data_IF_689069671600
#
_entry.id   IF_689069671600
#
_cell.length_a   1.000
_cell.length_b   1.000
_cell.length_c   1.000
_cell.angle_alpha   90.00
_cell.angle_beta   90.00
_cell.angle_gamma   90.00
#
_symmetry.space_group_name_H-M   'P 1'
#
loop_
_entity.id
_entity.type
_entity.pdbx_description
1 polymer ?
2 non-polymer ?
3 water ?
#
# COMPACT_ATOMS: atom_id res chain seq x y z
N UNK A 8 -14.57 9.60 9.02
CA UNK A 8 -13.81 9.95 7.79
C UNK A 8 -13.20 8.71 7.13
N UNK A 9 -13.87 8.22 6.08
CA UNK A 9 -13.38 7.05 5.38
C UNK A 9 -14.05 6.65 4.08
N UNK A 10 -14.50 5.40 4.04
CA UNK A 10 -15.14 4.76 2.88
C UNK A 10 -16.19 5.56 2.07
N UNK A 11 -16.78 6.60 2.64
CA UNK A 11 -17.80 7.34 1.90
C UNK A 11 -17.45 8.80 1.75
N UNK A 12 -17.24 9.20 0.49
CA UNK A 12 -16.84 10.56 0.15
C UNK A 12 -17.79 11.27 -0.79
N UNK A 13 -18.49 12.29 -0.29
CA UNK A 13 -19.38 13.05 -1.16
C UNK A 13 -18.49 14.17 -1.68
N UNK A 14 -18.54 14.39 -2.99
CA UNK A 14 -17.70 15.40 -3.62
C UNK A 14 -18.42 16.09 -4.76
N UNK A 15 -18.28 17.41 -4.82
CA UNK A 15 -18.89 18.21 -5.88
C UNK A 15 -17.75 18.89 -6.63
N UNK A 16 -17.71 18.74 -7.94
CA UNK A 16 -16.65 19.34 -8.73
C UNK A 16 -17.18 20.56 -9.47
N UNK A 17 -16.38 21.61 -9.50
CA UNK A 17 -16.76 22.83 -10.18
C UNK A 17 -15.65 23.34 -11.08
N UNK A 18 -16.05 24.13 -12.05
CA UNK A 18 -15.14 24.74 -13.00
C UNK A 18 -14.87 26.11 -12.38
N UNK A 19 -13.61 26.51 -12.25
CA UNK A 19 -13.29 27.80 -11.67
C UNK A 19 -12.71 28.70 -12.76
N UNK A 20 -13.44 29.77 -13.11
CA UNK A 20 -12.96 30.66 -14.14
C UNK A 20 -12.05 31.78 -13.64
N UNK A 21 -11.87 31.90 -12.33
CA UNK A 21 -11.01 32.95 -11.78
C UNK A 21 -10.20 32.44 -10.58
N UNK A 22 -8.90 32.26 -10.77
CA UNK A 22 -8.06 31.75 -9.69
C UNK A 22 -7.93 32.68 -8.50
N UNK A 23 -7.18 33.76 -8.71
CA UNK A 23 -6.96 34.70 -7.63
C UNK A 23 -8.23 35.14 -6.95
N UNK A 24 -9.31 35.18 -7.71
CA UNK A 24 -10.60 35.58 -7.21
C UNK A 24 -10.99 34.52 -6.20
N UNK A 25 -10.98 33.27 -6.67
CA UNK A 25 -11.28 32.13 -5.83
C UNK A 25 -10.31 32.16 -4.67
N UNK A 26 -9.04 32.38 -4.97
CA UNK A 26 -7.99 32.44 -3.96
C UNK A 26 -8.29 33.54 -2.94
N UNK A 27 -8.60 34.74 -3.43
CA UNK A 27 -8.93 35.87 -2.57
C UNK A 27 -10.04 35.46 -1.61
N UNK A 29 -10.95 32.30 -0.42
CA UNK A 29 -10.48 31.44 0.67
C UNK A 29 -9.45 32.21 1.48
N UNK A 30 -8.79 33.16 0.82
CA UNK A 30 -7.79 34.00 1.45
C UNK A 30 -8.44 34.73 2.62
N UNK A 31 -9.73 35.04 2.45
CA UNK A 31 -10.49 35.75 3.48
C UNK A 31 -11.29 34.78 4.33
N UNK A 32 -10.84 33.52 4.38
CA UNK A 32 -11.51 32.52 5.19
C UNK A 32 -10.52 31.80 6.10
N UNK A 33 -10.98 31.43 7.30
CA UNK A 33 -10.12 30.73 8.24
C UNK A 33 -10.00 29.31 7.73
N UNK A 34 -8.78 28.91 7.38
CA UNK A 34 -8.55 27.57 6.83
C UNK A 34 -7.15 27.02 7.09
N UNK A 35 -7.05 25.70 7.01
CA UNK A 35 -5.77 25.01 7.18
C UNK A 35 -5.30 24.65 5.78
N UNK A 36 -3.99 24.53 5.59
CA UNK A 36 -3.46 24.19 4.27
C UNK A 36 -2.70 22.88 4.28
N UNK A 38 -1.38 21.55 1.36
CA UNK A 38 -0.29 21.82 0.45
C UNK A 38 -0.82 22.66 -0.70
N UNK A 39 0.05 23.43 -1.33
CA UNK A 39 -0.35 24.28 -2.43
C UNK A 39 0.60 24.11 -3.59
N UNK A 40 0.07 24.20 -4.80
CA UNK A 40 0.85 24.10 -6.03
C UNK A 40 1.78 22.89 -6.20
N UNK A 41 1.36 21.72 -5.75
CA UNK A 41 2.18 20.50 -5.93
C UNK A 41 1.79 19.91 -7.28
N UNK A 42 2.62 19.01 -7.77
CA UNK A 42 2.30 18.32 -9.01
C UNK A 42 1.71 16.98 -8.61
N UNK A 43 0.54 16.65 -9.13
CA UNK A 43 -0.06 15.37 -8.80
C UNK A 43 -0.06 14.46 -10.02
N UNK A 44 0.51 13.28 -9.88
CA UNK A 44 0.55 12.30 -10.96
C UNK A 44 -0.38 11.16 -10.56
N UNK A 45 -1.17 10.70 -11.52
CA UNK A 45 -2.07 9.59 -11.28
C UNK A 45 -1.85 8.50 -12.33
N UNK A 46 -1.85 7.26 -11.86
CA UNK A 46 -1.68 6.11 -12.71
C UNK A 46 -2.90 5.23 -12.49
N UNK A 47 -3.74 5.09 -13.52
CA UNK A 47 -4.92 4.25 -13.40
C UNK A 47 -4.61 2.84 -13.88
N UNK A 48 -5.08 1.83 -13.15
CA UNK A 48 -4.83 0.44 -13.51
C UNK A 48 -6.07 -0.38 -13.73
N UNK A 49 -5.89 -1.47 -14.49
CA UNK A 49 -6.96 -2.41 -14.77
C UNK A 49 -6.37 -3.65 -15.46
N UNK A 50 -7.14 -4.72 -15.52
CA UNK A 50 -6.68 -5.95 -16.15
C UNK A 50 -6.81 -5.81 -17.67
N UNK A 51 -6.35 -6.83 -18.41
CA UNK A 51 -6.44 -6.76 -19.87
C UNK A 51 -7.88 -6.59 -20.39
N UNK A 52 -8.84 -7.32 -19.84
CA UNK A 52 -10.21 -7.19 -20.29
C UNK A 52 -10.94 -6.00 -19.66
N UNK A 53 -10.21 -5.20 -18.90
CA UNK A 53 -10.77 -4.01 -18.27
C UNK A 53 -11.91 -4.35 -17.31
N UNK A 54 -11.68 -5.37 -16.49
CA UNK A 54 -12.64 -5.86 -15.51
C UNK A 54 -13.12 -4.82 -14.48
N UNK A 55 -12.19 -4.06 -13.93
CA UNK A 55 -12.56 -3.04 -12.97
C UNK A 55 -13.44 -1.95 -13.62
N UNK A 56 -13.10 -1.56 -14.84
CA UNK A 56 -13.87 -0.53 -15.53
C UNK A 56 -15.30 -1.00 -15.84
N UNK A 57 -15.45 -2.28 -16.18
CA UNK A 57 -16.77 -2.83 -16.49
C UNK A 57 -17.66 -2.89 -15.25
N UNK A 58 -17.03 -2.99 -14.10
CA UNK A 58 -17.74 -3.06 -12.83
C UNK A 58 -17.93 -1.71 -12.14
N UNK A 59 -17.54 -0.63 -12.80
CA UNK A 59 -17.69 0.70 -12.24
C UNK A 59 -16.68 0.99 -11.14
N UNK A 60 -15.47 0.49 -11.31
CA UNK A 60 -14.43 0.69 -10.31
C UNK A 60 -13.17 1.26 -10.94
N UNK A 61 -12.38 1.94 -10.13
CA UNK A 61 -11.12 2.51 -10.59
C UNK A 61 -10.06 2.21 -9.53
N UNK A 62 -8.88 1.85 -10.01
CA UNK A 62 -7.73 1.52 -9.18
C UNK A 62 -6.67 2.54 -9.53
N UNK A 63 -6.20 3.29 -8.54
CA UNK A 63 -5.23 4.33 -8.81
C UNK A 63 -4.03 4.42 -7.87
N UNK A 64 -2.86 4.67 -8.43
CA UNK A 64 -1.67 4.90 -7.64
C UNK A 64 -1.49 6.41 -7.83
N UNK A 65 -1.25 7.14 -6.75
CA UNK A 65 -1.12 8.60 -6.87
C UNK A 65 0.02 9.13 -6.05
N UNK A 66 0.77 10.06 -6.65
CA UNK A 66 1.91 10.69 -5.99
C UNK A 66 1.80 12.21 -6.12
N UNK A 67 2.00 12.89 -5.01
CA UNK A 67 1.92 14.34 -4.96
C UNK A 67 3.27 14.86 -4.49
N UNK A 68 3.91 15.66 -5.33
CA UNK A 68 5.22 16.23 -5.01
C UNK A 68 5.19 17.74 -5.07
N UNK A 69 6.03 18.40 -4.27
CA UNK A 69 6.99 17.79 -3.34
C UNK A 69 6.50 17.38 -1.94
N UNK A 70 5.19 17.39 -1.73
CA UNK A 70 4.66 17.00 -0.43
C UNK A 70 5.09 15.57 -0.08
N UNK A 71 5.22 14.74 -1.10
CA UNK A 71 5.63 13.37 -0.88
C UNK A 71 4.48 12.49 -0.42
N UNK A 72 3.27 12.84 -0.83
CA UNK A 72 2.09 12.07 -0.47
C UNK A 72 1.90 11.04 -1.56
N UNK A 73 1.75 9.78 -1.16
CA UNK A 73 1.61 8.69 -2.11
C UNK A 73 0.46 7.79 -1.67
N UNK A 74 -0.48 7.56 -2.57
CA UNK A 74 -1.66 6.78 -2.22
C UNK A 74 -2.00 5.66 -3.17
N UNK A 75 -2.69 4.67 -2.61
CA UNK A 75 -3.19 3.53 -3.36
C UNK A 75 -4.69 3.76 -3.18
N UNK A 76 -5.40 3.93 -4.28
CA UNK A 76 -6.83 4.24 -4.24
C UNK A 76 -7.75 3.35 -5.06
N UNK A 77 -8.94 3.10 -4.51
CA UNK A 77 -9.95 2.35 -5.24
C UNK A 77 -11.30 3.05 -5.06
N UNK A 78 -11.91 3.46 -6.18
CA UNK A 78 -13.19 4.13 -6.15
C UNK A 78 -14.27 3.25 -6.73
N UNK A 79 -15.50 3.40 -6.20
CA UNK A 79 -16.62 2.60 -6.66
C UNK A 79 -16.74 1.27 -5.93
N UNK A 80 -17.70 0.42 -6.31
CA UNK A 80 -18.68 0.66 -7.37
C UNK A 80 -19.74 1.69 -6.98
N UNK A 81 -20.08 1.75 -5.69
CA UNK A 81 -21.06 2.71 -5.21
C UNK A 81 -20.60 4.12 -5.56
N UNK A 82 -21.52 4.94 -6.06
CA UNK A 82 -21.24 6.30 -6.45
C UNK A 82 -20.36 7.09 -5.49
N UNK A 83 -20.59 6.91 -4.18
CA UNK A 83 -19.83 7.62 -3.16
C UNK A 83 -18.81 6.79 -2.39
N UNK A 84 -18.42 5.63 -2.91
CA UNK A 84 -17.46 4.81 -2.21
C UNK A 84 -16.02 5.05 -2.68
N UNK A 85 -15.15 5.33 -1.74
CA UNK A 85 -13.75 5.57 -2.06
C UNK A 85 -12.87 5.11 -0.90
N UNK A 86 -11.94 4.22 -1.20
CA UNK A 86 -11.05 3.72 -0.18
C UNK A 86 -9.60 4.00 -0.57
N UNK A 87 -8.76 4.22 0.42
CA UNK A 87 -7.38 4.52 0.16
C UNK A 87 -6.51 4.23 1.36
N UNK A 88 -5.21 4.27 1.14
CA UNK A 88 -4.24 4.10 2.19
C UNK A 88 -2.95 4.68 1.66
N UNK A 89 -2.20 5.32 2.54
CA UNK A 89 -0.91 5.87 2.14
C UNK A 89 0.07 4.69 1.97
N UNK A 90 1.02 4.85 1.05
CA UNK A 90 2.04 3.84 0.79
C UNK A 90 3.37 4.58 0.79
N UNK A 91 4.44 3.90 1.18
CA UNK A 91 5.76 4.53 1.22
C UNK A 91 6.59 4.33 -0.04
N UNK A 92 6.36 3.24 -0.77
CA UNK A 92 7.12 2.98 -2.00
C UNK A 92 6.22 2.88 -3.22
N UNK A 93 6.12 3.97 -3.96
CA UNK A 93 5.29 4.03 -5.15
C UNK A 93 5.73 3.04 -6.22
N UNK A 94 7.04 2.98 -6.47
CA UNK A 94 7.55 2.08 -7.49
C UNK A 94 7.25 0.62 -7.12
N UNK A 95 7.39 0.28 -5.84
CA UNK A 95 7.10 -1.09 -5.43
C UNK A 95 5.62 -1.38 -5.70
N UNK A 96 4.76 -0.45 -5.31
CA UNK A 96 3.34 -0.59 -5.54
C UNK A 96 3.02 -0.80 -7.02
N UNK A 97 3.64 -0.01 -7.90
CA UNK A 97 3.43 -0.15 -9.34
C UNK A 97 3.84 -1.55 -9.81
N UNK A 98 5.03 -1.97 -9.39
CA UNK A 98 5.57 -3.27 -9.78
C UNK A 98 4.68 -4.42 -9.26
N UNK A 100 1.41 -4.33 -8.59
CA UNK A 100 0.15 -4.35 -9.33
C UNK A 100 0.32 -5.02 -10.71
N UNK A 101 1.46 -4.79 -11.34
CA UNK A 101 1.69 -5.40 -12.65
C UNK A 101 1.87 -6.91 -12.46
N UNK A 102 2.57 -7.28 -11.41
CA UNK A 102 2.80 -8.67 -11.09
C UNK A 102 1.43 -9.30 -10.79
N UNK A 104 -1.12 -8.79 -12.37
CA UNK A 104 -1.86 -8.84 -13.62
C UNK A 104 -2.48 -7.54 -14.09
N UNK A 105 -2.20 -6.44 -13.40
CA UNK A 105 -2.75 -5.15 -13.79
C UNK A 105 -1.82 -4.35 -14.70
N UNK A 106 -2.39 -3.47 -15.51
CA UNK A 106 -1.62 -2.62 -16.41
C UNK A 106 -2.13 -1.18 -16.40
N UNK A 107 -1.22 -0.22 -16.59
CA UNK A 107 -1.61 1.19 -16.63
C UNK A 107 -2.51 1.44 -17.83
N UNK A 108 -3.74 1.83 -17.59
CA UNK A 108 -4.63 2.10 -18.70
C UNK A 108 -4.70 3.60 -18.92
N UNK A 109 -3.98 4.34 -18.08
CA UNK A 109 -3.98 5.80 -18.15
C UNK A 109 -3.10 6.43 -17.08
N UNK A 110 -2.42 7.49 -17.45
CA UNK A 110 -1.56 8.23 -16.54
C UNK A 110 -1.88 9.70 -16.73
N UNK A 111 -1.65 10.51 -15.70
CA UNK A 111 -1.94 11.93 -15.80
C UNK A 111 -1.17 12.77 -14.81
N UNK A 112 -1.04 14.05 -15.13
CA UNK A 112 -0.35 15.03 -14.29
C UNK A 112 -1.24 16.27 -14.17
N UNK A 113 -1.13 16.98 -13.06
CA UNK A 113 -1.93 18.18 -12.85
C UNK A 113 -1.30 18.88 -11.66
N UNK A 114 -1.55 20.19 -11.55
CA UNK A 114 -1.03 20.96 -10.44
C UNK A 114 -2.20 21.06 -9.48
N UNK A 115 -1.97 20.73 -8.21
CA UNK A 115 -3.06 20.74 -7.25
C UNK A 115 -2.77 21.43 -5.91
N UNK A 116 -3.84 21.92 -5.30
CA UNK A 116 -3.80 22.57 -4.00
C UNK A 116 -4.98 22.07 -3.20
N UNK A 117 -4.75 21.76 -1.93
CA UNK A 117 -5.81 21.28 -1.07
C UNK A 117 -5.84 22.08 0.23
N UNK A 118 -7.03 22.56 0.60
CA UNK A 118 -7.20 23.34 1.82
C UNK A 118 -8.26 22.75 2.70
N UNK A 119 -8.22 23.10 3.99
CA UNK A 119 -9.16 22.61 4.96
C UNK A 119 -10.00 23.76 5.51
N UNK A 120 -11.29 23.51 5.71
CA UNK A 120 -12.21 24.49 6.27
C UNK A 120 -13.15 23.63 7.08
N UNK A 121 -12.80 23.44 8.35
CA UNK A 121 -13.61 22.59 9.21
C UNK A 121 -13.19 21.18 8.87
N UNK A 122 -14.17 20.32 8.57
CA UNK A 122 -13.88 18.94 8.20
C UNK A 122 -14.03 18.79 6.69
N UNK A 123 -14.37 19.89 6.02
CA UNK A 123 -14.56 19.88 4.59
C UNK A 123 -13.26 20.21 3.86
N UNK A 124 -13.05 19.56 2.72
CA UNK A 124 -11.84 19.76 1.93
C UNK A 124 -12.11 20.60 0.68
N UNK A 125 -11.18 21.47 0.34
CA UNK A 125 -11.33 22.29 -0.85
C UNK A 125 -10.13 22.02 -1.74
N UNK A 126 -10.39 21.52 -2.94
CA UNK A 126 -9.32 21.21 -3.89
C UNK A 126 -9.34 22.15 -5.09
N UNK A 127 -8.18 22.73 -5.40
CA UNK A 127 -8.08 23.62 -6.55
C UNK A 127 -7.07 23.01 -7.53
N UNK A 128 -7.54 22.67 -8.73
CA UNK A 128 -6.70 22.04 -9.74
C UNK A 128 -6.53 22.88 -10.99
N UNK A 129 -5.44 22.65 -11.71
CA UNK A 129 -5.18 23.33 -12.95
C UNK A 129 -4.68 22.39 -14.03
N UNK A 130 -5.54 22.10 -15.00
CA UNK A 130 -5.13 21.24 -16.08
C UNK A 130 -4.68 22.14 -17.21
N UNK A 131 -3.39 22.06 -17.52
CA UNK A 131 -2.82 22.86 -18.58
C UNK A 131 -3.66 22.57 -19.82
N UNK A 132 -4.27 23.62 -20.35
CA UNK A 132 -5.10 23.51 -21.55
C UNK A 132 -6.59 23.58 -21.40
N UNK A 133 -7.09 23.09 -20.26
CA UNK A 133 -8.55 23.01 -19.98
C UNK A 133 -9.05 23.90 -18.84
N UNK A 134 -8.11 24.50 -18.11
CA UNK A 134 -8.50 25.41 -17.05
C UNK A 134 -8.44 24.93 -15.62
N UNK A 135 -9.00 25.76 -14.75
CA UNK A 135 -9.06 25.50 -13.32
C UNK A 135 -10.34 24.81 -12.87
N UNK A 136 -10.20 23.86 -11.94
CA UNK A 136 -11.32 23.11 -11.41
C UNK A 136 -11.26 23.15 -9.89
N UNK A 137 -12.40 22.96 -9.23
CA UNK A 137 -12.45 22.98 -7.77
C UNK A 137 -13.32 21.83 -7.26
N UNK A 138 -12.89 21.21 -6.17
CA UNK A 138 -13.64 20.11 -5.59
C UNK A 138 -13.90 20.41 -4.13
N UNK A 139 -15.12 20.15 -3.69
CA UNK A 139 -15.50 20.35 -2.30
C UNK A 139 -15.96 18.98 -1.84
N UNK A 140 -15.46 18.52 -0.70
CA UNK A 140 -15.84 17.20 -0.23
C UNK A 140 -15.64 16.95 1.25
N UNK A 141 -16.16 15.82 1.70
CA UNK A 141 -16.06 15.39 3.08
C UNK A 141 -16.23 13.88 3.08
N UNK A 143 -16.92 10.50 5.22
CA UNK A 143 -17.53 10.10 6.47
C UNK A 143 -17.78 8.59 6.45
N UNK A 144 -18.12 8.04 7.60
CA UNK A 144 -18.40 6.61 7.72
C UNK A 144 -19.91 6.41 7.80
N UNK A 145 -20.58 7.41 8.37
CA UNK A 145 -22.04 7.39 8.50
C UNK A 145 -22.64 7.75 7.14
N UNK A 146 -23.41 6.82 6.58
CA UNK A 146 -24.03 7.05 5.28
C UNK A 146 -25.42 7.64 5.40
N UNK A 147 -25.90 7.88 6.61
CA UNK A 147 -27.24 8.45 6.73
C UNK A 147 -27.11 9.93 6.43
N UNK A 148 -26.00 10.50 6.88
CA UNK A 148 -25.73 11.93 6.69
C UNK A 148 -25.04 12.23 5.38
N UNK A 149 -25.39 11.50 4.33
CA UNK A 149 -24.76 11.68 3.04
C UNK A 149 -25.53 12.56 2.08
N UNK A 150 -26.68 13.05 2.51
CA UNK A 150 -27.47 13.92 1.66
C UNK A 150 -27.41 15.29 2.29
N UNK A 151 -27.09 15.30 3.59
CA UNK A 151 -26.99 16.55 4.33
C UNK A 151 -25.59 17.13 4.19
N UNK A 152 -24.58 16.27 4.03
CA UNK A 152 -23.22 16.77 3.82
C UNK A 152 -23.20 17.37 2.42
N UNK A 153 -23.83 16.67 1.48
CA UNK A 153 -23.94 17.10 0.09
C UNK A 153 -24.50 18.51 0.02
N UNK A 154 -25.23 18.88 1.07
CA UNK A 154 -25.86 20.19 1.14
C UNK A 154 -24.92 21.24 1.72
N UNK A 155 -24.30 20.95 2.85
CA UNK A 155 -23.38 21.90 3.45
C UNK A 155 -22.25 22.09 2.45
N UNK A 156 -22.02 21.06 1.61
CA UNK A 156 -20.99 21.14 0.59
C UNK A 156 -21.43 22.19 -0.42
N UNK A 157 -22.70 22.14 -0.80
CA UNK A 157 -23.24 23.11 -1.75
C UNK A 157 -23.20 24.49 -1.07
N UNK A 158 -23.56 24.51 0.20
CA UNK A 158 -23.54 25.76 0.97
C UNK A 158 -22.14 26.35 0.91
N UNK A 159 -21.14 25.52 1.26
CA UNK A 159 -19.75 25.96 1.23
C UNK A 159 -19.41 26.45 -0.18
N UNK A 160 -19.81 25.67 -1.18
CA UNK A 160 -19.54 26.03 -2.57
C UNK A 160 -20.09 27.43 -2.87
N UNK A 161 -21.29 27.71 -2.35
CA UNK A 161 -21.94 28.99 -2.56
C UNK A 161 -21.11 30.14 -2.03
N UNK A 162 -20.31 29.87 -1.00
CA UNK A 162 -19.45 30.89 -0.41
C UNK A 162 -18.43 31.40 -1.41
N UNK A 163 -18.02 30.54 -2.34
CA UNK A 163 -17.04 30.92 -3.35
C UNK A 163 -17.71 31.49 -4.60
N UNK A 164 -19.02 31.68 -4.50
CA UNK A 164 -19.79 32.23 -5.60
C UNK A 164 -19.82 31.27 -6.79
N UNK A 165 -20.12 30.01 -6.52
CA UNK A 165 -20.19 28.99 -7.56
C UNK A 165 -21.61 28.43 -7.61
N UNK A 166 -22.25 28.60 -8.76
CA UNK A 166 -23.62 28.13 -8.95
C UNK A 166 -23.66 26.76 -9.63
N UNK A 167 -24.82 26.12 -9.58
CA UNK A 167 -24.99 24.80 -10.18
C UNK A 167 -24.55 24.86 -11.64
N UNK A 168 -24.62 26.06 -12.22
CA UNK A 168 -24.23 26.26 -13.61
C UNK A 168 -22.72 26.07 -13.75
N UNK A 169 -22.01 26.15 -12.63
CA UNK A 169 -20.56 25.99 -12.62
C UNK A 169 -20.18 24.52 -12.41
N UNK A 170 -21.13 23.74 -11.89
CA UNK A 170 -20.92 22.33 -11.63
C UNK A 170 -20.34 21.60 -12.82
N UNK A 171 -19.33 20.77 -12.56
CA UNK A 171 -18.69 19.99 -13.60
C UNK A 171 -18.96 18.51 -13.30
N UNK A 172 -19.70 17.86 -14.18
CA UNK A 172 -20.05 16.46 -13.99
C UNK A 172 -19.06 15.48 -14.62
N UNK A 173 -18.28 15.95 -15.59
CA UNK A 173 -17.29 15.08 -16.23
C UNK A 173 -16.13 14.94 -15.26
N UNK A 174 -15.77 13.70 -14.93
CA UNK A 174 -14.68 13.49 -13.98
C UNK A 174 -13.33 13.52 -14.67
N UNK A 175 -12.28 13.65 -13.86
CA UNK A 175 -10.90 13.70 -14.33
C UNK A 175 -10.66 12.67 -15.44
N UNK A 176 -10.68 11.39 -15.04
CA UNK A 176 -10.49 10.28 -15.97
C UNK A 176 -11.72 10.18 -16.84
N UNK A 177 -12.86 10.19 -16.16
CA UNK A 177 -14.15 10.10 -16.80
C UNK A 177 -14.13 10.99 -18.03
N UNK A 178 -13.20 11.94 -18.04
CA UNK A 178 -13.02 12.80 -19.20
C UNK A 178 -11.87 13.76 -19.35
N UNK A 179 -11.10 13.36 -20.33
CA UNK A 179 -9.93 14.02 -20.87
C UNK A 179 -9.16 12.84 -21.35
N UNK A 180 -10.02 11.97 -21.84
CA UNK A 180 -9.76 10.72 -22.52
C UNK A 180 -10.28 11.47 -23.77
N UNK A 181 -11.13 12.49 -23.49
CA UNK A 181 -11.77 13.39 -24.46
C UNK A 181 -12.25 12.73 -25.75
N UNK B 8 19.60 -2.73 -2.09
CA UNK B 8 19.07 -4.05 -1.65
C UNK B 8 17.58 -4.18 -2.02
N UNK B 9 17.30 -4.84 -3.14
CA UNK B 9 15.93 -5.01 -3.56
C UNK B 9 15.60 -6.04 -4.63
N UNK B 10 16.37 -6.10 -5.71
CA UNK B 10 16.02 -7.07 -6.75
C UNK B 10 16.07 -8.54 -6.35
N UNK B 11 17.22 -9.00 -5.87
CA UNK B 11 17.37 -10.40 -5.51
C UNK B 11 17.49 -10.66 -4.02
N UNK B 12 16.57 -11.47 -3.50
CA UNK B 12 16.59 -11.83 -2.10
C UNK B 12 17.21 -13.22 -1.95
N UNK B 13 18.14 -13.34 -1.02
CA UNK B 13 18.76 -14.62 -0.75
C UNK B 13 18.41 -14.86 0.71
N UNK B 14 17.68 -15.93 0.97
CA UNK B 14 17.23 -16.24 2.33
C UNK B 14 17.24 -17.73 2.61
N UNK B 15 17.89 -18.12 3.70
CA UNK B 15 17.94 -19.52 4.09
C UNK B 15 17.19 -19.66 5.41
N UNK B 16 16.28 -20.63 5.44
CA UNK B 16 15.46 -20.90 6.62
C UNK B 16 15.95 -22.16 7.30
N UNK B 17 15.93 -22.17 8.63
CA UNK B 17 16.38 -23.31 9.42
C UNK B 17 15.45 -23.54 10.60
N UNK B 18 15.34 -24.81 11.03
CA UNK B 18 14.55 -25.17 12.18
C UNK B 18 15.48 -24.90 13.35
N UNK B 19 14.98 -24.30 14.43
CA UNK B 19 15.82 -24.02 15.59
C UNK B 19 15.35 -24.86 16.77
N UNK B 20 16.16 -25.87 17.13
CA UNK B 20 15.83 -26.76 18.24
C UNK B 20 15.91 -26.10 19.61
N UNK B 21 16.88 -25.20 19.80
CA UNK B 21 17.04 -24.54 21.09
C UNK B 21 17.00 -23.01 21.00
N UNK B 22 15.83 -22.46 21.29
CA UNK B 22 15.60 -21.03 21.25
C UNK B 22 16.57 -20.23 22.13
N UNK B 23 16.71 -20.64 23.39
CA UNK B 23 17.60 -19.94 24.32
C UNK B 23 19.06 -19.96 23.90
N UNK B 24 19.49 -21.09 23.34
CA UNK B 24 20.86 -21.23 22.89
C UNK B 24 21.10 -20.33 21.70
N UNK B 25 20.11 -20.21 20.83
CA UNK B 25 20.25 -19.34 19.65
C UNK B 25 20.50 -17.90 20.08
N UNK B 26 19.71 -17.42 21.03
CA UNK B 26 19.85 -16.04 21.52
C UNK B 26 21.13 -15.80 22.30
N UNK B 27 21.53 -16.75 23.14
CA UNK B 27 22.77 -16.57 23.89
C UNK B 27 23.93 -16.45 22.91
N UNK B 29 23.69 -15.19 19.75
CA UNK B 29 23.60 -13.88 19.09
C UNK B 29 24.19 -12.81 20.00
N UNK B 30 24.08 -13.01 21.32
CA UNK B 30 24.62 -12.06 22.28
C UNK B 30 26.14 -11.90 22.16
N UNK B 31 26.81 -12.90 21.59
CA UNK B 31 28.26 -12.87 21.43
C UNK B 31 28.64 -12.30 20.06
N UNK B 32 27.64 -12.03 19.24
CA UNK B 32 27.88 -11.49 17.91
C UNK B 32 27.39 -10.05 17.85
N UNK B 33 28.21 -9.14 17.35
CA UNK B 33 27.81 -7.74 17.24
C UNK B 33 26.56 -7.69 16.36
N UNK B 34 25.51 -7.05 16.85
CA UNK B 34 24.27 -6.97 16.09
C UNK B 34 23.37 -5.84 16.57
N UNK B 35 22.28 -5.64 15.85
CA UNK B 35 21.29 -4.62 16.21
C UNK B 35 19.93 -5.29 16.29
N UNK B 36 19.04 -4.67 17.06
CA UNK B 36 17.69 -5.17 17.24
C UNK B 36 16.72 -4.26 16.50
N UNK B 38 13.29 -5.30 16.33
CA UNK B 38 12.23 -5.52 17.29
C UNK B 38 12.27 -6.95 17.80
N UNK B 39 11.86 -7.14 19.04
CA UNK B 39 11.85 -8.46 19.62
C UNK B 39 10.47 -8.88 20.07
N UNK B 40 10.20 -10.17 19.95
CA UNK B 40 8.95 -10.79 20.37
C UNK B 40 7.66 -10.03 20.08
N UNK B 41 7.49 -9.68 18.81
CA UNK B 41 6.29 -9.00 18.39
C UNK B 41 5.40 -10.05 17.79
N UNK B 42 4.11 -9.75 17.70
CA UNK B 42 3.19 -10.69 17.08
C UNK B 42 3.06 -10.27 15.62
N UNK B 43 3.21 -11.23 14.71
CA UNK B 43 3.06 -10.92 13.30
C UNK B 43 1.87 -11.66 12.75
N UNK B 44 0.95 -10.93 12.12
CA UNK B 44 -0.22 -11.55 11.54
C UNK B 44 -0.09 -11.42 10.04
N UNK B 45 -0.38 -12.50 9.33
CA UNK B 45 -0.31 -12.44 7.88
C UNK B 45 -1.62 -12.91 7.30
N UNK B 46 -2.09 -12.19 6.29
CA UNK B 46 -3.32 -12.54 5.59
C UNK B 46 -2.94 -12.79 4.13
N UNK B 47 -3.06 -14.03 3.69
CA UNK B 47 -2.73 -14.36 2.32
C UNK B 47 -3.98 -14.22 1.47
N UNK B 48 -3.84 -13.55 0.32
CA UNK B 48 -4.96 -13.32 -0.60
C UNK B 48 -4.78 -13.96 -1.96
N UNK B 49 -5.90 -14.25 -2.62
CA UNK B 49 -5.87 -14.82 -3.94
C UNK B 49 -7.30 -14.79 -4.46
N UNK B 50 -7.47 -15.01 -5.76
CA UNK B 50 -8.80 -15.05 -6.33
C UNK B 50 -9.38 -16.40 -5.88
N UNK B 51 -10.71 -16.56 -5.94
CA UNK B 51 -11.27 -17.84 -5.51
C UNK B 51 -10.73 -19.05 -6.28
N UNK B 52 -10.38 -18.88 -7.56
CA UNK B 52 -9.84 -20.00 -8.32
C UNK B 52 -8.33 -20.17 -8.13
N UNK B 53 -7.76 -19.47 -7.14
CA UNK B 53 -6.33 -19.58 -6.84
C UNK B 53 -5.37 -19.21 -7.99
N UNK B 54 -5.65 -18.11 -8.68
CA UNK B 54 -4.79 -17.68 -9.77
C UNK B 54 -3.34 -17.51 -9.34
N UNK B 55 -3.11 -16.68 -8.32
CA UNK B 55 -1.78 -16.40 -7.81
C UNK B 55 -1.03 -17.60 -7.26
N UNK B 56 -1.71 -18.38 -6.45
CA UNK B 56 -1.08 -19.54 -5.83
C UNK B 56 -0.52 -20.50 -6.89
N UNK B 57 -1.32 -20.81 -7.89
CA UNK B 57 -0.93 -21.71 -8.95
C UNK B 57 0.21 -21.20 -9.84
N UNK B 58 0.56 -19.92 -9.68
CA UNK B 58 1.63 -19.33 -10.46
C UNK B 58 2.83 -19.04 -9.56
N UNK B 59 2.82 -19.61 -8.36
CA UNK B 59 3.92 -19.41 -7.44
C UNK B 59 3.99 -18.05 -6.77
N UNK B 60 2.89 -17.31 -6.78
CA UNK B 60 2.85 -15.98 -6.18
C UNK B 60 2.09 -15.92 -4.87
N UNK B 61 2.51 -15.02 -3.99
CA UNK B 61 1.83 -14.81 -2.73
C UNK B 61 1.55 -13.32 -2.60
N UNK B 62 0.30 -13.00 -2.30
CA UNK B 62 -0.12 -11.62 -2.11
C UNK B 62 -0.48 -11.53 -0.64
N UNK B 63 0.31 -10.77 0.11
CA UNK B 63 0.13 -10.67 1.55
C UNK B 63 -0.02 -9.29 2.18
N UNK B 64 -0.89 -9.20 3.20
CA UNK B 64 -1.06 -7.98 3.99
C UNK B 64 -0.52 -8.41 5.37
N UNK B 65 0.46 -7.69 5.88
CA UNK B 65 1.08 -8.05 7.14
C UNK B 65 1.10 -6.94 8.18
N UNK B 66 0.87 -7.32 9.43
CA UNK B 66 0.89 -6.37 10.53
C UNK B 66 1.71 -6.94 11.68
N UNK B 67 2.59 -6.12 12.23
CA UNK B 67 3.46 -6.53 13.33
C UNK B 67 3.20 -5.59 14.51
N UNK B 68 2.93 -6.17 15.69
CA UNK B 68 2.64 -5.39 16.89
C UNK B 68 3.46 -5.85 18.09
N UNK B 69 3.78 -4.93 19.02
CA UNK B 69 3.44 -3.51 19.01
C UNK B 69 4.31 -2.59 18.14
N UNK B 70 5.13 -3.15 17.26
CA UNK B 70 5.98 -2.32 16.41
C UNK B 70 5.15 -1.36 15.58
N UNK B 71 3.97 -1.80 15.16
CA UNK B 71 3.10 -0.95 14.37
C UNK B 71 3.49 -0.93 12.90
N UNK B 72 4.20 -1.97 12.45
CA UNK B 72 4.59 -2.06 11.06
C UNK B 72 3.48 -2.73 10.25
N UNK B 73 3.10 -2.11 9.15
CA UNK B 73 2.06 -2.65 8.28
C UNK B 73 2.54 -2.70 6.83
N UNK B 74 2.45 -3.89 6.25
CA UNK B 74 2.95 -4.09 4.89
C UNK B 74 2.01 -4.76 3.92
N UNK B 75 2.21 -4.40 2.65
CA UNK B 75 1.48 -4.99 1.53
C UNK B 75 2.63 -5.68 0.80
N UNK B 76 2.53 -7.00 0.65
CA UNK B 76 3.60 -7.78 0.04
C UNK B 76 3.21 -8.74 -1.09
N UNK B 77 4.12 -8.88 -2.05
CA UNK B 77 3.96 -9.84 -3.14
C UNK B 77 5.30 -10.55 -3.31
N UNK B 78 5.30 -11.87 -3.13
CA UNK B 78 6.50 -12.67 -3.29
C UNK B 78 6.32 -13.54 -4.53
N UNK B 79 7.41 -13.78 -5.26
CA UNK B 79 7.32 -14.60 -6.47
C UNK B 79 7.03 -13.74 -7.69
N UNK B 80 6.80 -14.35 -8.87
CA UNK B 80 6.82 -15.81 -9.08
C UNK B 80 8.21 -16.45 -8.92
N UNK B 81 9.26 -15.67 -9.07
CA UNK B 81 10.61 -16.19 -8.91
C UNK B 81 10.93 -16.36 -7.41
N UNK B 82 11.57 -17.48 -7.08
CA UNK B 82 11.92 -17.79 -5.69
C UNK B 82 12.68 -16.69 -4.96
N UNK B 83 13.51 -15.95 -5.68
CA UNK B 83 14.30 -14.90 -5.05
C UNK B 83 13.72 -13.50 -5.21
N UNK B 84 12.42 -13.43 -5.51
CA UNK B 84 11.77 -12.15 -5.70
C UNK B 84 10.74 -11.84 -4.62
N UNK B 85 10.89 -10.69 -4.00
CA UNK B 85 9.98 -10.24 -2.95
C UNK B 85 9.89 -8.72 -2.98
N UNK B 86 8.67 -8.20 -3.11
CA UNK B 86 8.47 -6.75 -3.13
C UNK B 86 7.47 -6.35 -2.06
N UNK B 87 7.60 -5.14 -1.54
CA UNK B 87 6.71 -4.66 -0.51
C UNK B 87 6.74 -3.15 -0.30
N UNK B 88 5.71 -2.65 0.36
CA UNK B 88 5.61 -1.23 0.70
C UNK B 88 4.81 -1.14 1.98
N UNK B 89 5.20 -0.23 2.87
CA UNK B 89 4.46 -0.02 4.08
C UNK B 89 3.17 0.69 3.71
N UNK B 90 2.11 0.40 4.46
CA UNK B 90 0.81 1.01 4.26
C UNK B 90 0.38 1.54 5.64
N UNK B 91 -0.42 2.61 5.64
CA UNK B 91 -0.86 3.20 6.89
C UNK B 91 -2.19 2.62 7.37
N UNK B 92 -3.05 2.22 6.46
CA UNK B 92 -4.36 1.68 6.83
C UNK B 92 -4.55 0.21 6.44
N UNK B 93 -4.33 -0.69 7.40
CA UNK B 93 -4.48 -2.12 7.14
C UNK B 93 -5.88 -2.53 6.70
N UNK B 94 -6.90 -1.98 7.34
CA UNK B 94 -8.28 -2.34 6.98
C UNK B 94 -8.70 -1.84 5.60
N UNK B 95 -8.20 -0.68 5.20
CA UNK B 95 -8.52 -0.16 3.87
C UNK B 95 -7.92 -1.09 2.82
N UNK B 96 -6.66 -1.45 3.01
CA UNK B 96 -6.00 -2.37 2.08
C UNK B 96 -6.81 -3.66 2.01
N UNK B 97 -7.23 -4.17 3.17
CA UNK B 97 -8.02 -5.40 3.19
C UNK B 97 -9.26 -5.23 2.35
N UNK B 98 -9.97 -4.12 2.56
CA UNK B 98 -11.20 -3.85 1.83
C UNK B 98 -10.96 -3.59 0.34
N UNK B 100 -8.48 -4.92 -1.57
CA UNK B 100 -8.20 -6.20 -2.24
C UNK B 100 -9.49 -6.98 -2.44
N UNK B 101 -10.40 -6.83 -1.48
CA UNK B 101 -11.71 -7.50 -1.54
C UNK B 101 -12.50 -6.94 -2.73
N UNK B 102 -12.48 -5.62 -2.84
CA UNK B 102 -13.20 -4.93 -3.92
C UNK B 102 -12.59 -5.31 -5.26
N UNK B 104 -11.52 -8.15 -6.10
CA UNK B 104 -11.77 -9.54 -6.44
C UNK B 104 -10.97 -10.61 -5.69
N UNK B 105 -10.26 -10.23 -4.65
CA UNK B 105 -9.48 -11.20 -3.89
C UNK B 105 -10.20 -11.54 -2.59
N UNK B 106 -9.79 -12.64 -1.98
CA UNK B 106 -10.35 -13.08 -0.72
C UNK B 106 -9.21 -13.66 0.11
N UNK B 107 -9.41 -13.70 1.41
CA UNK B 107 -8.39 -14.26 2.28
C UNK B 107 -8.47 -15.76 2.04
N UNK B 108 -7.36 -16.36 1.63
CA UNK B 108 -7.36 -17.80 1.42
C UNK B 108 -6.69 -18.46 2.61
N UNK B 109 -5.88 -17.70 3.34
CA UNK B 109 -5.20 -18.25 4.52
C UNK B 109 -4.73 -17.11 5.41
N UNK B 110 -4.68 -17.36 6.71
CA UNK B 110 -4.23 -16.35 7.65
C UNK B 110 -3.42 -17.02 8.75
N UNK B 111 -2.55 -16.25 9.38
CA UNK B 111 -1.72 -16.80 10.45
C UNK B 111 -1.09 -15.74 11.32
N UNK B 112 -0.57 -16.20 12.46
CA UNK B 112 0.08 -15.34 13.42
C UNK B 112 1.24 -16.10 14.01
N UNK B 113 2.28 -15.39 14.45
CA UNK B 113 3.43 -16.03 15.05
C UNK B 113 4.19 -14.98 15.83
N UNK B 114 5.17 -15.42 16.60
CA UNK B 114 6.00 -14.52 17.38
C UNK B 114 7.27 -14.33 16.55
N UNK B 115 7.71 -13.08 16.41
CA UNK B 115 8.90 -12.81 15.61
C UNK B 115 9.80 -11.74 16.19
N UNK B 116 11.10 -11.95 16.03
CA UNK B 116 12.12 -11.01 16.44
C UNK B 116 13.00 -10.87 15.20
N UNK B 117 13.45 -9.65 14.93
CA UNK B 117 14.31 -9.40 13.78
C UNK B 117 15.55 -8.65 14.27
N UNK B 118 16.72 -9.16 13.91
CA UNK B 118 17.98 -8.57 14.30
C UNK B 118 18.80 -8.26 13.06
N UNK B 119 19.76 -7.34 13.19
CA UNK B 119 20.63 -7.01 12.07
C UNK B 119 22.07 -7.36 12.44
N UNK B 120 22.79 -7.91 11.48
CA UNK B 120 24.21 -8.25 11.65
C UNK B 120 24.80 -7.78 10.33
N UNK B 121 25.25 -6.53 10.31
CA UNK B 121 25.77 -5.96 9.08
C UNK B 121 24.55 -5.70 8.21
N UNK B 122 24.63 -6.08 6.94
CA UNK B 122 23.51 -5.90 6.01
C UNK B 122 22.68 -7.18 5.99
N UNK B 123 22.98 -8.08 6.91
CA UNK B 123 22.29 -9.36 7.01
C UNK B 123 21.12 -9.29 8.00
N UNK B 124 20.06 -10.00 7.67
CA UNK B 124 18.89 -10.04 8.53
C UNK B 124 18.75 -11.40 9.17
N UNK B 125 18.52 -11.41 10.49
CA UNK B 125 18.32 -12.65 11.22
C UNK B 125 16.94 -12.54 11.85
N UNK B 126 16.05 -13.43 11.43
CA UNK B 126 14.70 -13.45 11.95
C UNK B 126 14.50 -14.71 12.76
N UNK B 127 14.09 -14.56 14.01
CA UNK B 127 13.85 -15.70 14.89
C UNK B 127 12.33 -15.78 15.12
N UNK B 128 11.74 -16.87 14.66
CA UNK B 128 10.31 -17.05 14.77
C UNK B 128 9.91 -18.21 15.68
N UNK B 129 8.70 -18.11 16.20
CA UNK B 129 8.11 -19.15 17.03
C UNK B 129 6.73 -19.42 16.48
N UNK B 130 6.52 -20.61 15.94
CA UNK B 130 5.23 -20.99 15.41
C UNK B 130 4.67 -22.09 16.30
N UNK B 131 3.84 -21.70 17.25
CA UNK B 131 3.24 -22.60 18.21
C UNK B 131 2.72 -23.87 17.56
N UNK B 132 3.18 -25.01 18.08
CA UNK B 132 2.75 -26.29 17.55
C UNK B 132 3.72 -26.84 16.52
N UNK B 133 4.62 -25.99 16.05
CA UNK B 133 5.61 -26.41 15.06
C UNK B 133 7.03 -26.20 15.54
N UNK B 134 7.24 -25.25 16.45
CA UNK B 134 8.58 -25.01 16.96
C UNK B 134 9.15 -23.67 16.56
N UNK B 135 10.47 -23.54 16.74
CA UNK B 135 11.17 -22.31 16.39
C UNK B 135 11.85 -22.43 15.04
N UNK B 136 12.04 -21.28 14.38
CA UNK B 136 12.64 -21.20 13.06
C UNK B 136 13.50 -19.95 12.96
N UNK B 137 14.48 -19.98 12.08
CA UNK B 137 15.33 -18.83 11.86
C UNK B 137 15.52 -18.61 10.37
N UNK B 138 15.61 -17.35 9.98
CA UNK B 138 15.80 -16.98 8.60
C UNK B 138 16.99 -16.04 8.51
N UNK B 139 17.92 -16.34 7.63
CA UNK B 139 19.06 -15.47 7.44
C UNK B 139 18.88 -14.96 6.02
N UNK B 140 18.87 -13.64 5.86
CA UNK B 140 18.62 -13.11 4.54
C UNK B 140 19.41 -11.87 4.20
N UNK B 141 19.38 -11.52 2.91
CA UNK B 141 20.09 -10.35 2.41
C UNK B 141 19.48 -10.01 1.07
N UNK B 143 20.11 -7.75 -2.63
CA UNK B 143 21.10 -7.09 -3.47
C UNK B 143 20.57 -6.86 -4.88
N UNK B 144 21.21 -5.97 -5.61
CA UNK B 144 20.81 -5.66 -6.98
C UNK B 144 21.86 -6.25 -7.92
N UNK B 145 22.94 -6.75 -7.33
CA UNK B 145 24.05 -7.35 -8.06
C UNK B 145 23.89 -8.86 -8.20
N UNK B 146 23.38 -9.30 -9.33
CA UNK B 146 23.17 -10.73 -9.55
C UNK B 146 24.46 -11.54 -9.61
N UNK B 147 25.60 -10.86 -9.74
CA UNK B 147 26.89 -11.56 -9.80
C UNK B 147 27.38 -12.00 -8.43
N UNK B 148 26.84 -11.41 -7.37
CA UNK B 148 27.27 -11.75 -6.02
C UNK B 148 26.37 -12.72 -5.27
N UNK B 149 25.45 -13.38 -5.99
CA UNK B 149 24.53 -14.32 -5.34
C UNK B 149 25.18 -15.52 -4.66
N UNK B 150 26.04 -16.22 -5.38
CA UNK B 150 26.70 -17.39 -4.81
C UNK B 150 27.48 -17.01 -3.56
N UNK B 151 28.24 -15.93 -3.64
CA UNK B 151 29.05 -15.47 -2.52
C UNK B 151 28.19 -15.12 -1.30
N UNK B 152 27.04 -14.48 -1.52
CA UNK B 152 26.13 -14.12 -0.44
C UNK B 152 25.55 -15.36 0.22
N UNK B 153 25.19 -16.34 -0.59
CA UNK B 153 24.62 -17.57 -0.07
C UNK B 153 25.66 -18.27 0.79
N UNK B 154 26.93 -18.09 0.43
CA UNK B 154 28.02 -18.69 1.19
C UNK B 154 28.13 -18.02 2.56
N UNK B 155 28.06 -16.70 2.56
CA UNK B 155 28.15 -15.94 3.80
C UNK B 155 26.95 -16.22 4.72
N UNK B 156 25.80 -16.55 4.14
CA UNK B 156 24.62 -16.85 4.93
C UNK B 156 24.73 -18.24 5.58
N UNK B 157 25.49 -19.12 4.95
CA UNK B 157 25.69 -20.46 5.51
C UNK B 157 26.62 -20.34 6.70
N UNK B 158 27.72 -19.60 6.50
CA UNK B 158 28.70 -19.40 7.55
C UNK B 158 28.02 -18.72 8.74
N UNK B 159 27.22 -17.68 8.45
CA UNK B 159 26.53 -16.98 9.52
C UNK B 159 25.71 -17.98 10.31
N UNK B 160 24.88 -18.74 9.60
CA UNK B 160 24.04 -19.76 10.24
C UNK B 160 24.89 -20.78 10.98
N UNK B 161 26.08 -21.07 10.44
CA UNK B 161 26.99 -22.03 11.07
C UNK B 161 27.36 -21.54 12.46
N UNK B 162 27.45 -20.22 12.64
CA UNK B 162 27.79 -19.66 13.93
C UNK B 162 26.75 -20.05 14.99
N UNK B 163 25.51 -20.24 14.54
CA UNK B 163 24.46 -20.63 15.47
C UNK B 163 24.30 -22.14 15.53
N UNK B 164 25.33 -22.86 15.08
CA UNK B 164 25.31 -24.31 15.09
C UNK B 164 24.12 -24.85 14.31
N UNK B 165 23.89 -24.29 13.13
CA UNK B 165 22.81 -24.76 12.27
C UNK B 165 23.48 -25.33 11.03
N UNK B 166 23.04 -26.50 10.60
CA UNK B 166 23.62 -27.13 9.41
C UNK B 166 22.57 -27.34 8.32
N UNK B 167 22.99 -27.89 7.19
CA UNK B 167 22.07 -28.13 6.08
C UNK B 167 21.01 -29.12 6.53
N UNK B 168 21.31 -29.86 7.60
CA UNK B 168 20.39 -30.83 8.15
C UNK B 168 19.25 -30.12 8.87
N UNK B 169 19.49 -28.88 9.27
CA UNK B 169 18.49 -28.08 9.96
C UNK B 169 17.74 -27.20 8.96
N UNK B 170 18.18 -27.23 7.72
CA UNK B 170 17.56 -26.43 6.67
C UNK B 170 16.08 -26.73 6.46
N UNK B 171 15.26 -25.69 6.57
CA UNK B 171 13.82 -25.84 6.38
C UNK B 171 13.51 -25.41 4.95
N UNK B 172 12.97 -26.32 4.14
CA UNK B 172 12.68 -26.02 2.75
C UNK B 172 11.28 -25.51 2.47
N UNK B 173 10.36 -25.72 3.42
CA UNK B 173 8.98 -25.30 3.22
C UNK B 173 8.77 -23.82 3.52
N UNK B 174 7.83 -23.20 2.83
CA UNK B 174 7.54 -21.79 3.08
C UNK B 174 6.64 -21.74 4.31
N UNK B 175 6.44 -20.54 4.84
CA UNK B 175 5.61 -20.33 6.01
C UNK B 175 4.23 -20.97 5.80
N UNK B 176 3.63 -20.64 4.67
CA UNK B 176 2.31 -21.16 4.33
C UNK B 176 2.27 -22.70 4.28
N UNK B 177 3.34 -23.31 3.77
CA UNK B 177 3.41 -24.77 3.65
C UNK B 177 3.58 -25.46 5.01
N UNK B 178 4.37 -24.85 5.90
CA UNK B 178 4.56 -25.40 7.23
C UNK B 178 3.21 -25.45 7.95
N UNK B 179 2.44 -24.36 7.81
CA UNK B 179 1.13 -24.29 8.42
C UNK B 179 0.20 -25.34 7.83
N UNK B 180 0.29 -25.56 6.51
CA UNK B 180 -0.56 -26.54 5.85
C UNK B 180 -0.25 -27.98 6.23
N UNK B 181 0.97 -28.20 6.74
CA UNK B 181 1.41 -29.53 7.17
C UNK B 181 0.88 -30.64 6.28
#
# INVERSE_FOLDING_TARGET
XVSDAHFQGQFEVELKYRVKNHDAFLNXVKQIEHEVXFENNQESDWFYDTPQRTLTQQGKSLVLREIQPAGIKLWIVKGPEADRCEATNITKLDSAQSXLENXGYEVIQCSKKIRSIFFVGEFHITLDFLDGFGHFAEFAIXTDDETALARYRERLVALAQQFHLSEADREHRSYKEILSALEHHHHHH
XVSDAHFQGQFEVELKYRVKNHDAFLNXVKQIEHEVXFENNQESDWFYDTPQRTLTQQGKSLVLREIQPAGIKLWIVKGPEADRCEATNITKLDSAQSXLENXGYEVIQCSKKIRSIFFVGEFHITLDFLDGFGHFAEFAIXTDDETALARYRERLVALAQQFHLSEADREHRSYKEILSALEHHHHHH
#
